data_IF_793839531474
#
_entry.id   IF_793839531474
#
_cell.length_a   1.000
_cell.length_b   1.000
_cell.length_c   1.000
_cell.angle_alpha   90.00
_cell.angle_beta   90.00
_cell.angle_gamma   90.00
#
_symmetry.space_group_name_H-M   'P 1'
#
loop_
_entity.id
_entity.type
_entity.pdbx_description
1 polymer ?
#
# COMPACT_ATOMS: atom_id res chain seq x y z
N UNK A 1 5.39 -45.06 -40.20
CA UNK A 1 5.58 -43.89 -40.17
C UNK A 1 4.80 -43.43 -38.73
N UNK A 2 5.64 -43.53 -37.69
CA UNK A 2 4.97 -42.83 -36.68
C UNK A 2 5.00 -41.01 -36.79
N UNK A 3 3.95 -40.72 -36.53
CA UNK A 3 3.32 -39.34 -36.40
C UNK A 3 4.15 -38.77 -35.37
N UNK A 4 4.92 -37.81 -35.24
CA UNK A 4 5.64 -36.74 -34.20
C UNK A 4 4.32 -36.10 -33.63
N UNK A 5 4.30 -36.22 -32.46
CA UNK A 5 3.09 -35.01 -31.97
C UNK A 5 3.35 -33.49 -32.29
N UNK A 6 2.74 -33.25 -32.65
CA UNK A 6 2.49 -31.42 -33.50
C UNK A 6 3.43 -30.67 -31.86
N UNK A 7 3.88 -29.83 -32.22
CA UNK A 7 5.04 -29.13 -31.38
C UNK A 7 4.45 -28.40 -30.58
N UNK A 8 5.09 -27.78 -29.24
CA UNK A 8 4.61 -27.94 -28.18
C UNK A 8 4.56 -26.04 -28.10
N UNK A 9 3.13 -25.51 -27.95
CA UNK A 9 3.26 -24.58 -28.01
C UNK A 9 3.35 -23.65 -26.44
N UNK A 10 4.32 -23.06 -27.01
CA UNK A 10 5.12 -21.98 -25.53
C UNK A 10 4.85 -20.68 -25.49
N UNK A 11 4.46 -19.82 -24.23
CA UNK A 11 3.81 -18.07 -24.46
C UNK A 11 5.49 -17.34 -24.27
N UNK A 12 5.60 -16.90 -25.56
CA UNK A 12 6.45 -16.48 -26.15
C UNK A 12 6.50 -14.87 -24.97
N UNK A 13 5.86 -13.76 -24.89
CA UNK A 13 5.61 -12.60 -23.96
C UNK A 13 4.41 -12.89 -23.35
N UNK A 14 4.55 -12.32 -22.04
CA UNK A 14 3.44 -11.88 -21.60
C UNK A 14 3.78 -9.88 -21.42
N UNK A 15 2.91 -9.11 -21.54
CA UNK A 15 3.11 -7.55 -21.08
C UNK A 15 2.17 -7.60 -20.26
N UNK A 16 2.60 -6.72 -19.16
CA UNK A 16 1.86 -6.30 -17.50
C UNK A 16 2.25 -4.81 -17.84
N UNK A 17 1.25 -3.74 -17.48
CA UNK A 17 1.25 -2.59 -17.39
C UNK A 17 0.22 -2.05 -16.18
N UNK A 18 0.74 -1.39 -15.88
CA UNK A 18 0.32 -0.85 -14.21
C UNK A 18 0.35 0.20 -14.19
N UNK A 19 -0.24 1.21 -13.73
CA UNK A 19 0.05 2.96 -13.28
C UNK A 19 -0.65 3.21 -11.87
N UNK A 20 0.21 4.19 -11.19
CA UNK A 20 -0.08 4.66 -9.88
C UNK A 20 0.03 6.01 -9.50
N UNK A 21 -1.07 6.68 -9.26
CA UNK A 21 -0.98 8.06 -9.01
C UNK A 21 -1.22 8.59 -7.68
N UNK A 22 -0.62 9.13 -6.95
CA UNK A 22 -0.79 8.96 -5.06
C UNK A 22 -0.37 11.02 -5.23
N UNK A 23 -1.78 10.96 -4.98
CA UNK A 23 -1.81 12.87 -4.69
C UNK A 23 -2.66 13.04 -3.29
N UNK A 24 -2.58 14.48 -3.12
CA UNK A 24 -3.61 14.94 -1.60
C UNK A 24 -5.33 14.60 -1.85
N UNK A 25 -5.95 14.01 -2.54
CA UNK A 25 -7.41 13.89 -3.10
C UNK A 25 -7.39 12.05 -2.90
N UNK A 26 -6.85 11.49 -2.69
CA UNK A 26 -6.55 10.17 -2.48
C UNK A 26 -7.04 9.76 -1.01
N UNK A 27 -7.23 10.61 -0.18
CA UNK A 27 -7.35 9.94 0.98
C UNK A 27 -7.75 11.56 2.04
N UNK A 28 -8.65 12.23 1.11
CA UNK A 28 -9.48 13.47 1.73
C UNK A 28 -9.86 13.57 3.58
N UNK A 29 -9.16 13.38 4.33
CA UNK A 29 -8.93 13.57 5.33
C UNK A 29 -10.49 13.55 6.47
N UNK A 30 -10.87 11.55 6.66
CA UNK A 30 -11.60 11.10 7.19
C UNK A 30 -11.06 10.93 8.63
N UNK A 31 -11.26 12.22 9.28
CA UNK A 31 -11.16 12.45 10.55
C UNK A 31 -10.29 13.13 11.08
N UNK A 32 -9.93 14.71 11.62
CA UNK A 32 -9.53 15.39 12.50
C UNK A 32 -9.88 15.25 14.07
N UNK A 33 -9.69 13.78 14.33
CA UNK A 33 -9.66 13.86 15.45
C UNK A 33 -8.57 14.36 16.82
N UNK A 34 -8.17 15.47 16.37
CA UNK A 34 -7.58 16.38 17.46
C UNK A 34 -8.53 16.85 18.39
N UNK A 35 -9.42 16.99 18.71
CA UNK A 35 -10.35 17.38 19.39
C UNK A 35 -10.66 17.01 21.31
N UNK A 36 -9.71 15.57 21.37
CA UNK A 36 -10.35 14.52 22.46
C UNK A 36 -9.02 14.94 22.92
N UNK A 37 -7.81 15.33 22.61
CA UNK A 37 -6.63 15.09 23.71
C UNK A 37 -6.42 16.41 24.81
N UNK A 38 -6.91 17.29 24.66
CA UNK A 38 -7.10 18.71 25.41
C UNK A 38 -8.22 18.37 26.85
N UNK A 39 -7.68 17.15 27.45
CA UNK A 39 -8.89 17.32 28.66
C UNK A 39 -7.42 17.86 29.92
N UNK A 40 -7.15 19.20 29.86
CA UNK A 40 -6.49 19.48 31.23
C UNK A 40 -6.61 19.03 32.40
N UNK A 41 -5.68 19.13 32.95
CA UNK A 41 -5.25 18.55 34.25
C UNK A 41 -5.42 16.90 34.72
N UNK A 42 -4.21 16.54 34.34
CA UNK A 42 -3.51 15.56 35.47
C UNK A 42 -2.11 14.91 35.14
N UNK A 43 -1.49 15.26 35.87
CA UNK A 43 0.05 14.62 35.19
C UNK A 43 0.40 13.08 35.13
N UNK A 44 0.22 13.28 33.71
CA UNK A 44 0.46 12.01 32.83
C UNK A 44 1.92 12.20 31.96
N UNK A 45 3.03 11.95 32.76
CA UNK A 45 4.53 11.61 31.83
C UNK A 45 4.30 10.27 31.32
N UNK A 46 3.99 10.44 30.10
CA UNK A 46 4.14 9.68 29.20
C UNK A 46 3.92 10.39 27.43
N UNK A 47 4.43 11.28 27.43
CA UNK A 47 3.96 12.04 26.02
C UNK A 47 4.36 10.96 25.51
N UNK A 48 3.49 10.41 24.45
CA UNK A 48 3.64 9.42 23.37
C UNK A 48 3.71 10.33 22.38
N UNK A 49 5.12 10.76 22.11
CA UNK A 49 6.12 11.84 21.03
C UNK A 49 5.50 10.50 20.08
N UNK A 50 5.03 11.71 19.52
CA UNK A 50 4.61 10.86 18.01
C UNK A 50 5.70 10.48 17.05
N UNK A 51 5.09 9.72 16.09
CA UNK A 51 6.36 8.67 15.49
C UNK A 51 6.41 9.86 14.15
N UNK A 52 7.27 10.13 14.30
CA UNK A 52 7.60 11.07 12.58
C UNK A 52 7.57 10.16 11.73
N UNK A 53 6.98 9.83 10.38
CA UNK A 53 7.27 9.67 9.45
C UNK A 53 7.53 10.34 8.13
N UNK A 54 8.70 10.14 7.78
CA UNK A 54 9.52 10.62 6.38
C UNK A 54 10.22 10.28 5.53
N UNK A 55 9.01 10.21 4.41
CA UNK A 55 9.45 9.14 3.27
C UNK A 55 10.21 9.86 1.95
N UNK A 56 10.93 10.67 2.58
CA UNK A 56 12.34 11.37 2.07
C UNK A 56 13.44 10.55 1.23
N UNK A 57 13.28 9.35 0.90
CA UNK A 57 14.29 8.37 0.36
C UNK A 57 13.71 7.20 0.06
N UNK A 58 14.02 6.53 -1.02
CA UNK A 58 13.19 5.22 -1.56
C UNK A 58 12.19 4.43 -0.59
N UNK A 59 11.57 4.10 -0.52
CA UNK A 59 10.50 3.15 0.34
C UNK A 59 9.38 2.14 -0.66
N UNK A 60 9.10 1.18 -0.08
CA UNK A 60 8.37 0.30 -0.59
C UNK A 60 7.02 0.88 -0.31
N UNK A 61 5.67 0.18 -1.00
CA UNK A 61 4.38 0.55 -1.14
C UNK A 61 3.52 -0.77 -1.32
N UNK A 62 2.05 -0.62 -0.97
CA UNK A 62 1.71 -1.55 -0.93
C UNK A 62 0.01 -1.55 -0.98
N UNK A 63 -0.65 -1.51 -2.43
CA UNK A 63 -2.27 -1.76 -1.86
C UNK A 63 -3.18 -3.04 -1.88
N UNK A 64 -3.39 -3.33 -0.73
CA UNK A 64 -3.58 -4.54 -0.31
C UNK A 64 -5.87 -4.35 -0.13
N UNK A 65 -6.12 -5.75 -0.22
CA UNK A 65 -7.36 -5.67 0.36
C UNK A 65 -7.44 -6.32 1.83
N UNK A 66 -8.20 -6.22 2.82
CA UNK A 66 -7.90 -5.80 4.79
C UNK A 66 -8.53 -7.39 4.22
N UNK A 67 -9.70 -7.92 3.94
CA UNK A 67 -9.94 -8.80 4.09
C UNK A 67 -9.59 -10.39 4.01
N UNK A 68 -9.19 -10.43 2.78
CA UNK A 68 -8.56 -11.31 2.07
C UNK A 68 -7.29 -11.15 2.31
N UNK A 69 -6.92 -10.43 2.21
CA UNK A 69 -5.20 -9.81 2.33
C UNK A 69 -4.89 -9.97 1.07
N UNK A 70 -5.41 -9.68 -0.27
CA UNK A 70 -5.09 -9.66 -1.38
C UNK A 70 -4.28 -8.72 -1.86
N UNK A 71 -3.03 -9.08 -2.62
CA UNK A 71 -1.79 -7.95 -2.87
C UNK A 71 -2.88 -7.49 -4.37
N UNK A 72 -2.59 -6.12 -4.53
CA UNK A 72 -3.44 -5.71 -5.78
C UNK A 72 -2.13 -5.12 -6.50
N UNK A 73 -1.48 -4.17 -5.87
CA UNK A 73 -0.37 -3.32 -6.18
C UNK A 73 0.59 -3.44 -5.11
N UNK A 74 2.16 -3.81 -6.08
CA UNK A 74 2.94 -3.61 -4.69
C UNK A 74 4.70 -2.86 -5.54
N UNK A 75 5.39 -2.16 -5.05
CA UNK A 75 6.34 -1.54 -5.60
C UNK A 75 7.25 -0.68 -4.86
#
# INVERSE_FOLDING_TARGET
MVESPSGEEHVESMFHKASIEVNEEGTEATTANSTVLIKKGKRFTHRSSGIDFVADHPFLFMIREDFTGTILFIG
#
